data_IF_556269611683
#
_entry.id   IF_556269611683
#
_cell.length_a   1.000
_cell.length_b   1.000
_cell.length_c   1.000
_cell.angle_alpha   90.00
_cell.angle_beta   90.00
_cell.angle_gamma   90.00
#
_symmetry.space_group_name_H-M   'P 1'
#
loop_
_entity.id
_entity.type
_entity.pdbx_description
1 polymer ?
#
# COMPACT_ATOMS: atom_id res chain seq x y z
N UNK A 1 8.71 -27.05 15.70
CA UNK A 1 8.05 -27.06 15.11
C UNK A 1 9.05 -26.26 13.39
N UNK A 2 9.83 -26.79 12.55
CA UNK A 2 10.69 -26.02 11.88
C UNK A 2 9.09 -26.01 11.07
N UNK A 3 8.75 -24.63 10.81
CA UNK A 3 7.51 -24.07 10.01
C UNK A 3 8.09 -24.32 8.42
N UNK A 4 7.63 -24.61 7.30
CA UNK A 4 8.30 -25.13 6.25
C UNK A 4 7.79 -23.74 5.76
N UNK A 5 8.73 -22.98 5.67
CA UNK A 5 8.58 -21.51 4.91
C UNK A 5 8.39 -21.23 3.34
N UNK A 6 6.70 -21.64 2.94
CA UNK A 6 6.78 -21.64 1.52
C UNK A 6 6.10 -20.12 1.53
N UNK A 7 5.91 -19.39 0.22
CA UNK A 7 5.33 -18.53 -0.35
C UNK A 7 4.04 -18.04 0.14
N UNK A 8 3.17 -19.43 0.12
CA UNK A 8 1.94 -19.22 0.67
C UNK A 8 1.73 -19.07 2.10
N UNK A 9 2.86 -19.51 2.98
CA UNK A 9 2.39 -19.29 4.41
C UNK A 9 3.19 -17.81 4.95
N UNK A 10 3.90 -17.32 3.88
CA UNK A 10 4.62 -15.82 4.21
C UNK A 10 3.28 -15.15 3.72
N UNK A 11 2.36 -15.03 2.78
CA UNK A 11 1.62 -14.70 1.97
C UNK A 11 0.57 -14.43 3.09
N UNK A 12 -0.03 -15.55 3.34
CA UNK A 12 -1.10 -15.62 4.97
C UNK A 12 -0.62 -14.91 5.59
N UNK A 13 0.90 -14.87 6.36
CA UNK A 13 1.66 -14.21 7.45
C UNK A 13 1.28 -12.18 6.77
N UNK A 14 1.74 -11.68 5.86
CA UNK A 14 1.36 -10.72 5.10
C UNK A 14 -0.06 -10.76 5.29
N UNK A 15 -0.78 -11.19 4.42
CA UNK A 15 -2.42 -10.87 4.68
C UNK A 15 -2.61 -10.41 6.37
N UNK A 16 -2.55 -11.34 7.05
CA UNK A 16 -3.37 -10.95 8.44
C UNK A 16 -2.83 -9.34 9.34
N UNK A 17 -1.18 -9.78 8.61
CA UNK A 17 -0.57 -8.21 9.58
C UNK A 17 -1.15 -7.18 8.97
N UNK A 18 -1.80 -7.22 7.14
CA UNK A 18 -2.59 -5.51 6.72
C UNK A 18 -4.07 -6.27 7.77
N UNK A 19 -4.44 -7.08 7.89
CA UNK A 19 -5.83 -7.18 8.25
C UNK A 19 -5.62 -6.75 9.88
N UNK A 20 -4.63 -6.97 10.08
CA UNK A 20 -4.56 -6.58 12.40
C UNK A 20 -3.98 -5.86 12.02
N UNK A 21 -3.09 -4.64 11.20
CA UNK A 21 -2.39 -3.60 11.04
C UNK A 21 -1.26 -4.08 12.35
N UNK A 22 -0.59 -5.18 12.10
CA UNK A 22 0.41 -5.60 13.13
C UNK A 22 1.79 -5.45 12.34
N UNK A 23 2.08 -4.05 12.82
CA UNK A 23 3.78 -4.06 11.83
C UNK A 23 4.62 -5.27 12.34
N UNK A 24 4.79 -5.61 13.26
CA UNK A 24 5.99 -6.40 13.89
C UNK A 24 5.94 -7.97 12.51
N UNK A 25 4.28 -8.54 12.65
CA UNK A 25 4.23 -9.37 11.48
C UNK A 25 4.33 -9.37 10.13
N UNK A 26 3.97 -7.94 9.67
CA UNK A 26 4.48 -7.43 8.20
C UNK A 26 6.17 -7.58 7.90
N UNK A 27 6.44 -7.16 9.21
CA UNK A 27 8.02 -6.83 9.00
C UNK A 27 8.70 -8.56 9.34
N UNK A 28 8.09 -9.07 9.50
CA UNK A 28 8.57 -10.65 9.62
C UNK A 28 8.50 -11.45 8.54
N UNK A 29 7.75 -10.72 7.40
CA UNK A 29 7.43 -11.82 6.16
C UNK A 29 8.41 -10.92 5.00
N UNK A 30 9.07 -9.67 5.19
CA UNK A 30 10.27 -9.32 4.37
C UNK A 30 11.98 -9.86 4.62
N UNK A 31 12.15 -9.81 3.53
CA UNK A 31 13.60 -10.02 3.37
C UNK A 31 14.50 -8.75 3.47
N UNK A 32 15.56 -8.71 4.28
CA UNK A 32 16.52 -8.00 4.68
C UNK A 32 16.64 -6.39 4.16
N UNK A 33 16.61 -7.13 3.01
CA UNK A 33 17.04 -5.60 1.68
C UNK A 33 15.88 -5.74 0.78
N UNK A 34 14.42 -5.74 1.52
CA UNK A 34 12.85 -5.97 0.75
C UNK A 34 13.53 -4.58 0.00
N UNK A 35 12.40 -4.76 -1.47
CA UNK A 35 12.35 -3.37 -1.75
C UNK A 35 10.92 -3.68 -1.98
N UNK A 36 10.25 -2.29 -1.70
CA UNK A 36 8.60 -1.36 -1.95
C UNK A 36 8.89 -0.54 -3.11
N UNK A 37 8.07 -0.65 -4.43
CA UNK A 37 7.99 0.17 -5.41
C UNK A 37 6.32 0.71 -5.04
N UNK A 38 6.92 1.86 -5.02
CA UNK A 38 5.58 3.54 -4.54
C UNK A 38 4.37 2.76 -6.38
N UNK A 39 3.09 2.72 -5.66
CA UNK A 39 2.14 2.94 -6.89
C UNK A 39 1.96 4.84 -6.82
N UNK A 40 2.32 5.59 -6.46
CA UNK A 40 2.90 6.71 -6.72
C UNK A 40 3.86 7.47 -7.89
N UNK A 41 5.15 6.68 -7.47
CA UNK A 41 6.46 7.23 -8.74
C UNK A 41 6.81 6.16 -8.39
N UNK A 42 7.54 6.44 -9.92
CA UNK A 42 8.76 5.48 -9.87
C UNK A 42 9.96 6.12 -9.24
N UNK A 43 10.78 7.04 -9.36
CA UNK A 43 11.41 8.05 -8.34
C UNK A 43 11.53 7.69 -6.63
N UNK A 44 11.15 6.97 -6.22
CA UNK A 44 11.39 6.30 -4.89
C UNK A 44 10.63 4.87 -4.72
N UNK A 45 12.11 4.72 -4.11
CA UNK A 45 12.15 3.12 -3.79
C UNK A 45 12.32 2.75 -2.48
N UNK A 46 11.70 2.11 -1.16
CA UNK A 46 12.02 2.02 -0.17
C UNK A 46 12.85 0.38 0.15
N UNK A 47 13.85 0.89 0.56
CA UNK A 47 14.77 -0.77 0.52
C UNK A 47 15.20 -0.61 1.78
N UNK A 48 15.06 -2.33 2.29
CA UNK A 48 15.19 -2.67 3.33
C UNK A 48 14.79 -1.99 4.87
N UNK A 49 14.44 -2.98 5.86
CA UNK A 49 13.79 -2.68 6.92
C UNK A 49 13.79 -0.99 7.66
N UNK A 50 14.97 -0.73 7.49
CA UNK A 50 15.03 0.50 7.93
C UNK A 50 13.83 2.02 7.66
N UNK A 51 14.03 1.62 6.30
CA UNK A 51 12.84 2.19 5.16
C UNK A 51 11.59 1.76 5.46
N UNK A 52 11.51 0.57 5.06
CA UNK A 52 9.96 0.00 5.23
C UNK A 52 9.80 0.08 6.18
N UNK A 53 9.78 -0.30 7.79
CA UNK A 53 9.28 0.01 9.12
C UNK A 53 7.85 1.30 9.42
N UNK A 54 8.81 1.95 9.06
CA UNK A 54 8.43 3.53 9.02
C UNK A 54 7.35 3.96 8.22
N UNK A 55 7.59 3.33 6.97
CA UNK A 55 6.27 3.39 5.71
C UNK A 55 5.28 2.38 6.14
N UNK A 56 5.29 1.30 6.81
CA UNK A 56 4.17 0.35 7.26
C UNK A 56 3.81 1.25 8.12
N UNK A 57 4.57 1.49 9.18
CA UNK A 57 3.95 1.87 10.72
C UNK A 57 2.88 3.12 10.19
N UNK A 58 3.34 4.31 9.09
CA UNK A 58 2.01 5.07 8.73
C UNK A 58 1.15 4.72 8.03
N UNK A 59 1.43 3.66 7.14
CA UNK A 59 0.51 2.81 5.97
C UNK A 59 -0.38 2.34 7.23
N UNK A 60 -0.27 1.84 7.87
CA UNK A 60 -1.40 0.81 8.89
C UNK A 60 -1.99 2.29 10.04
N UNK A 61 -1.69 3.43 10.28
CA UNK A 61 -2.46 3.90 11.06
C UNK A 61 -3.01 4.82 10.03
N UNK A 62 -3.49 5.13 9.19
CA UNK A 62 -4.28 5.50 8.17
C UNK A 62 -5.15 4.85 7.43
N UNK A 63 -4.87 3.20 6.94
CA UNK A 63 -5.92 2.74 6.41
C UNK A 63 -6.61 1.47 7.31
N UNK A 64 -8.28 1.57 7.13
CA UNK A 64 -8.90 1.06 7.92
C UNK A 64 -9.40 -0.16 6.90
N UNK A 65 -10.31 -0.81 7.83
CA UNK A 65 -11.67 -2.00 7.37
C UNK A 65 -10.76 -2.78 5.81
N UNK A 66 -9.07 -2.98 6.20
CA UNK A 66 -8.62 -3.87 5.20
C UNK A 66 -9.07 -5.27 5.48
N UNK A 67 -9.53 -6.01 4.02
CA UNK A 67 -9.85 -7.24 3.62
C UNK A 67 -9.31 -7.52 2.36
N UNK A 68 -8.58 -8.89 2.94
CA UNK A 68 -7.64 -9.66 1.46
C UNK A 68 -9.07 -10.53 0.61
N UNK A 69 -9.36 -10.33 -0.65
CA UNK A 69 -10.16 -10.85 -1.00
C UNK A 69 -9.62 -11.94 -2.40
N UNK A 70 -8.50 -11.49 -2.55
CA UNK A 70 -7.69 -12.57 -3.27
C UNK A 70 -6.05 -12.49 -2.80
N UNK A 71 -5.64 -14.10 -3.17
CA UNK A 71 -4.12 -14.37 -3.28
C UNK A 71 -3.95 -15.49 -4.04
N UNK A 72 -3.18 -15.21 -5.06
CA UNK A 72 -2.99 -16.04 -6.20
C UNK A 72 -1.21 -15.99 -6.63
N UNK A 73 -1.05 -17.09 -7.03
CA UNK A 73 0.44 -17.57 -7.60
C UNK A 73 1.03 -18.84 -6.98
N UNK A 74 2.44 -18.14 -7.33
CA UNK A 74 3.38 -19.64 -7.08
C UNK A 74 4.53 -19.59 -5.67
N UNK A 75 5.67 -19.90 -5.88
CA UNK A 75 6.44 -20.04 -4.70
C UNK A 75 7.34 -18.74 -5.17
N UNK A 76 7.73 -18.29 -6.63
CA UNK A 76 8.43 -17.38 -6.23
C UNK A 76 7.47 -15.80 -6.57
N UNK A 77 6.48 -15.78 -7.06
CA UNK A 77 5.41 -15.09 -7.77
C UNK A 77 4.20 -14.88 -6.95
N UNK A 78 3.07 -13.83 -6.04
CA UNK A 78 2.02 -13.70 -5.42
C UNK A 78 1.40 -12.64 -5.73
N UNK A 79 0.42 -12.63 -6.13
CA UNK A 79 -0.70 -11.35 -5.76
C UNK A 79 -1.41 -10.93 -5.02
N UNK A 80 -1.43 -10.00 -4.55
CA UNK A 80 -2.49 -10.02 -3.14
C UNK A 80 -3.16 -8.93 -3.47
N UNK A 81 -4.61 -9.15 -3.48
CA UNK A 81 -5.66 -7.93 -4.03
C UNK A 81 -6.65 -7.75 -2.49
N UNK A 82 -6.32 -6.64 -1.98
CA UNK A 82 -7.50 -6.07 -0.83
C UNK A 82 -8.07 -4.55 -0.88
N UNK A 83 -9.17 -4.97 -0.44
CA UNK A 83 -9.92 -3.37 -0.27
C UNK A 83 -9.80 -3.23 1.08
N UNK A 84 -9.76 -1.61 0.85
CA UNK A 84 -9.48 -1.00 2.53
C UNK A 84 -10.65 0.60 2.33
N UNK A 85 -10.31 0.99 3.35
CA UNK A 85 -10.81 2.67 3.60
C UNK A 85 -9.84 3.16 4.16
N UNK A 86 -9.43 4.76 3.23
CA UNK A 86 -8.66 5.86 4.01
C UNK A 86 -9.38 7.09 4.13
N UNK A 87 -9.32 7.63 5.29
CA UNK A 87 -10.19 8.93 5.21
C UNK A 87 -12.26 8.74 4.86
N UNK A 88 -12.63 7.28 4.93
CA UNK A 88 -13.59 7.25 4.34
C UNK A 88 -14.09 7.07 2.97
N UNK A 89 -12.80 6.99 2.15
CA UNK A 89 -12.66 6.69 1.10
C UNK A 89 -12.37 5.54 0.60
N UNK A 90 -13.24 4.48 0.06
CA UNK A 90 -12.75 3.40 -0.91
C UNK A 90 -11.72 2.99 -1.85
N UNK A 91 -10.73 2.13 -1.20
CA UNK A 91 -10.05 1.55 -2.41
C UNK A 91 -9.61 0.51 -2.27
N UNK A 92 -8.95 -0.25 -3.59
CA UNK A 92 -8.50 -1.67 -3.46
C UNK A 92 -6.99 -1.49 -4.38
N UNK A 93 -5.93 -2.31 -3.04
CA UNK A 93 -5.18 -2.74 -3.54
C UNK A 93 -4.31 -3.40 -4.24
N UNK A 94 -3.40 -3.69 -5.07
CA UNK A 94 -3.01 -5.36 -5.64
C UNK A 94 -1.19 -5.03 -4.99
N UNK A 95 -0.91 -5.94 -3.95
CA UNK A 95 0.93 -5.96 -4.23
C UNK A 95 0.46 -7.83 -4.90
N UNK A 96 2.13 -6.86 -6.05
CA UNK A 96 2.40 -8.22 -6.30
C UNK A 96 3.91 -8.47 -5.62
N UNK A 97 3.96 -9.27 -5.28
CA UNK A 97 4.91 -9.86 -3.97
C UNK A 97 6.23 -10.53 -4.81
N UNK A 98 7.63 -10.67 -4.76
CA UNK A 98 8.44 -11.65 -5.30
C UNK A 98 9.03 -12.37 -3.89
N UNK A 99 9.07 -13.66 -3.94
CA UNK A 99 10.04 -14.25 -3.25
C UNK A 99 11.21 -14.55 -3.39
N UNK A 100 12.35 -14.46 -2.11
CA UNK A 100 13.72 -15.22 -2.23
C UNK A 100 13.50 -16.62 -2.42
N UNK A 101 14.72 -16.71 -1.96
CA UNK A 101 14.90 -18.53 -2.12
C UNK A 101 14.66 -19.17 -0.65
N UNK A 102 14.73 -18.27 0.52
CA UNK A 102 13.74 -18.00 2.23
C UNK A 102 12.48 -18.23 2.31
N UNK A 103 11.22 -17.91 1.08
CA UNK A 103 10.33 -17.37 0.85
C UNK A 103 9.86 -16.51 1.72
N UNK A 104 10.73 -15.35 1.93
CA UNK A 104 10.77 -14.23 2.48
C UNK A 104 10.53 -12.92 1.09
N UNK A 105 9.55 -12.08 1.33
CA UNK A 105 9.12 -11.00 0.47
C UNK A 105 10.43 -10.31 0.58
N UNK A 106 10.92 -10.21 -1.12
CA UNK A 106 12.23 -9.06 -1.56
C UNK A 106 11.82 -8.18 -2.04
N UNK A 107 10.53 -8.29 -3.37
CA UNK A 107 9.68 -7.09 -4.17
C UNK A 107 8.47 -6.81 -3.62
N UNK A 108 7.97 -5.45 -3.65
CA UNK A 108 6.56 -5.35 -3.39
C UNK A 108 6.26 -3.93 -4.28
N UNK A 109 5.59 -4.46 -5.54
CA UNK A 109 4.99 -3.39 -6.13
C UNK A 109 3.44 -3.28 -5.96
N UNK A 110 3.26 -1.96 -5.83
CA UNK A 110 1.51 -1.75 -5.47
C UNK A 110 1.11 -1.17 -6.58
N UNK A 111 0.03 -1.58 -6.96
CA UNK A 111 -1.24 -0.52 -7.72
C UNK A 111 -2.39 -0.37 -6.84
N UNK A 112 -3.07 0.51 -7.05
CA UNK A 112 -3.85 0.89 -6.70
C UNK A 112 -5.21 1.44 -7.32
N UNK A 113 -6.47 1.50 -6.88
CA UNK A 113 -7.51 1.79 -7.59
C UNK A 113 -8.53 2.40 -6.93
N UNK A 114 -9.39 3.11 -6.81
CA UNK A 114 -9.69 4.00 -7.94
C UNK A 114 -8.43 5.67 -7.54
N UNK A 115 -8.40 6.32 -8.89
CA UNK A 115 -7.51 7.08 -8.17
C UNK A 115 -7.85 8.12 -7.27
N UNK A 116 -9.20 8.51 -6.89
CA UNK A 116 -9.09 9.78 -5.40
C UNK A 116 -8.58 8.27 -4.46
N UNK A 117 -8.66 7.18 -3.96
CA UNK A 117 -8.04 6.54 -3.10
C UNK A 117 -6.14 6.65 -3.28
N UNK A 118 -5.85 6.65 -4.35
CA UNK A 118 -4.03 6.99 -4.60
C UNK A 118 -3.55 8.08 -4.28
N UNK A 119 -4.68 9.29 -4.86
CA UNK A 119 -4.39 10.43 -4.05
C UNK A 119 -4.61 11.10 -3.08
N UNK A 120 -5.43 9.93 -2.50
CA UNK A 120 -5.70 9.64 -0.75
C UNK A 120 -4.79 9.86 0.29
N UNK A 121 -3.83 8.24 -0.47
CA UNK A 121 -2.50 7.62 0.16
C UNK A 121 -1.18 8.75 -0.06
N UNK A 122 -1.19 9.62 -0.99
CA UNK A 122 -0.34 10.30 -0.92
C UNK A 122 -0.56 11.73 -0.02
N UNK A 123 -1.72 12.27 0.05
CA UNK A 123 -1.97 13.53 1.20
C UNK A 123 -2.04 12.95 2.58
N UNK A 124 -2.19 11.34 2.93
CA UNK A 124 -1.91 10.92 4.11
C UNK A 124 -0.80 10.89 4.49
N UNK A 125 -0.05 10.02 3.77
CA UNK A 125 0.91 9.13 3.82
C UNK A 125 2.97 10.56 3.73
N UNK A 126 2.72 10.90 2.66
CA UNK A 126 4.03 12.15 2.34
C UNK A 126 4.02 13.08 3.29
N UNK A 127 2.98 13.77 4.01
CA UNK A 127 3.60 14.45 4.98
C UNK A 127 4.57 14.00 6.23
N UNK A 128 3.82 12.65 6.96
CA UNK A 128 4.20 11.66 7.45
C UNK A 128 5.05 11.13 7.10
N UNK A 129 5.37 10.71 6.21
CA UNK A 129 7.35 10.16 5.68
C UNK A 129 8.19 11.25 5.77
N UNK A 130 7.76 12.11 5.57
CA UNK A 130 8.56 13.74 5.39
C UNK A 130 8.91 14.23 6.61
N UNK A 131 8.08 14.17 7.80
CA UNK A 131 8.05 14.50 9.10
C UNK A 131 9.06 13.51 9.81
N UNK A 132 8.95 11.58 9.52
CA UNK A 132 9.76 10.83 10.31
C UNK A 132 11.14 11.11 9.21
N UNK A 133 11.54 11.41 8.13
CA UNK A 133 12.54 11.73 7.18
C UNK A 133 13.22 13.13 7.35
N UNK A 134 12.79 13.74 8.64
CA UNK A 134 13.35 15.33 9.34
C UNK A 134 13.07 16.48 8.46
N UNK A 135 12.16 16.35 7.43
CA UNK A 135 11.05 17.30 6.53
C UNK A 135 10.10 17.84 6.67
N UNK A 136 10.14 18.65 8.10
CA UNK A 136 9.36 19.57 8.47
C UNK A 136 8.07 20.54 7.18
N UNK A 137 9.22 21.26 6.64
CA UNK A 137 9.06 22.33 5.65
C UNK A 137 8.74 21.48 4.48
N UNK A 138 8.92 20.53 4.28
CA UNK A 138 8.51 19.39 2.69
C UNK A 138 6.78 18.98 3.12
N UNK A 139 6.85 18.41 4.45
CA UNK A 139 6.00 17.66 5.23
C UNK A 139 4.63 18.75 5.37
N UNK A 140 4.60 20.11 5.62
CA UNK A 140 3.83 21.27 5.51
C UNK A 140 3.43 21.41 4.26
N UNK A 141 4.23 21.37 3.21
CA UNK A 141 4.24 22.06 1.93
C UNK A 141 2.85 20.77 1.09
N UNK A 142 3.83 19.58 1.22
CA UNK A 142 2.66 18.40 0.86
C UNK A 142 1.50 18.40 1.39
N UNK A 143 1.20 18.68 2.91
CA UNK A 143 -0.20 18.95 3.10
C UNK A 143 -1.18 20.04 2.81
N UNK A 144 -0.58 20.80 2.61
CA UNK A 144 -1.53 22.02 1.41
C UNK A 144 -1.69 21.61 -0.05
N UNK A 145 -0.37 21.51 -0.48
CA UNK A 145 -0.72 21.44 -2.10
C UNK A 145 -1.22 19.78 -2.66
N UNK A 146 -1.65 18.80 -1.70
CA UNK A 146 -2.12 17.85 -2.02
C UNK A 146 -3.69 18.23 -2.14
N UNK A 147 -4.54 18.73 -1.12
CA UNK A 147 -6.20 19.35 -0.75
C UNK A 147 -6.72 19.50 -2.24
N UNK A 148 -6.02 20.66 -3.05
CA UNK A 148 -6.73 20.82 -4.22
C UNK A 148 -6.93 19.55 -5.41
N UNK A 149 -6.08 18.57 -5.67
CA UNK A 149 -5.73 17.74 -6.53
C UNK A 149 -6.58 16.60 -5.91
N UNK A 150 -6.95 16.28 -3.84
CA UNK A 150 -7.52 15.48 -3.90
C UNK A 150 -9.35 16.17 -3.85
N UNK A 151 -9.19 17.09 -3.92
CA UNK A 151 -10.85 17.37 -4.31
C UNK A 151 -11.15 17.70 -5.39
N UNK A 152 -10.47 17.52 -6.29
CA UNK A 152 -10.45 17.67 -7.80
C UNK A 152 -11.06 15.95 -8.66
N UNK A 153 -10.03 15.30 -7.78
CA UNK A 153 -10.02 13.81 -8.08
C UNK A 153 -11.35 12.98 -7.39
N UNK A 154 -11.85 13.42 -6.50
CA UNK A 154 -13.11 12.95 -6.21
C UNK A 154 -14.29 13.50 -6.28
N UNK A 155 -14.03 14.83 -6.82
CA UNK A 155 -15.41 15.46 -7.52
C UNK A 155 -15.76 14.46 -9.48
N UNK A 156 -14.13 14.52 -9.96
CA UNK A 156 -14.42 13.72 -10.94
C UNK A 156 -14.43 12.58 -10.69
N UNK A 157 -14.40 11.91 -10.11
CA UNK A 157 -14.76 10.04 -9.98
C UNK A 157 -15.99 10.38 -9.44
N UNK A 158 -16.61 11.04 -8.62
CA UNK A 158 -17.89 11.09 -7.92
C UNK A 158 -18.83 11.70 -9.58
N UNK A 159 -18.65 12.66 -10.30
CA UNK A 159 -19.62 13.47 -11.38
C UNK A 159 -19.25 13.30 -12.51
N UNK A 160 -18.09 13.12 -12.70
CA UNK A 160 -17.42 13.19 -14.10
C UNK A 160 -17.23 11.55 -14.54
N UNK A 161 -16.70 10.66 -14.28
CA UNK A 161 -16.34 9.31 -14.54
C UNK A 161 -17.51 8.85 -15.13
N UNK A 162 -18.94 8.64 -13.93
CA UNK A 162 -20.10 7.62 -14.44
C UNK A 162 -20.51 8.32 -15.47
N UNK A 163 -20.67 9.63 -16.51
CA UNK A 163 -21.29 10.08 -17.70
C UNK A 163 -20.28 9.49 -18.57
N UNK A 164 -19.04 8.48 -18.86
CA UNK A 164 -18.42 8.31 -19.56
C UNK A 164 -18.95 6.41 -19.58
N UNK A 165 -19.45 6.09 -18.55
CA UNK A 165 -20.28 4.98 -18.40
C UNK A 165 -20.94 4.63 -19.32
N UNK A 166 -21.53 3.10 -19.60
CA UNK A 166 -22.28 2.55 -20.78
C UNK A 166 -23.84 3.10 -19.75
N UNK A 167 -24.73 3.44 -20.64
CA UNK A 167 -26.16 4.25 -20.26
C UNK A 167 -26.39 2.39 -19.91
N UNK A 168 -27.43 2.22 -18.73
CA UNK A 168 -28.49 1.10 -18.68
C UNK A 168 -29.58 1.81 -18.92
N UNK A 169 -30.38 0.76 -19.70
CA UNK A 169 -31.61 1.25 -19.97
C UNK A 169 -32.76 0.87 -18.54
#
# INVERSE_FOLDING_TARGET
MTVSTTAEATTERYRRAMETADVDLAMSTLADDAVLHSPLTKRVRFTGHAELRPLIEVAYSHIEDVRCHTDVGDERTRLVVHTARLRGVELEETALLRFDDQAKISEITLFVRPLPGLVGMMAAFGPDIARRNGRPGAAMLLSVMSKPLLAMVKSGDRFAVPLAGPKHP
#
